data_IF_069792634866
#
_entry.id   IF_069792634866
#
_cell.length_a   1.000
_cell.length_b   1.000
_cell.length_c   1.000
_cell.angle_alpha   90.00
_cell.angle_beta   90.00
_cell.angle_gamma   90.00
#
_symmetry.space_group_name_H-M   'P 1'
#
loop_
_entity.id
_entity.type
_entity.pdbx_description
1 polymer ?
#
# COMPACT_ATOMS: atom_id res chain seq x y z
N UNK A 1 10.21 0.55 -14.14
CA UNK A 1 9.18 1.69 -14.02
C UNK A 1 8.50 1.82 -12.72
N UNK A 2 8.37 3.04 -12.45
CA UNK A 2 8.60 3.65 -10.72
C UNK A 2 7.10 3.53 -10.33
N UNK A 3 6.58 2.83 -9.91
CA UNK A 3 5.55 2.86 -9.46
C UNK A 3 4.97 3.05 -7.78
N UNK A 4 3.66 3.30 -7.47
CA UNK A 4 3.37 3.99 -6.27
C UNK A 4 4.02 3.04 -4.88
N UNK A 5 3.84 1.77 -5.14
CA UNK A 5 4.33 1.00 -3.98
C UNK A 5 5.84 0.75 -4.06
N UNK A 6 6.81 0.81 -4.69
CA UNK A 6 7.88 0.48 -4.63
C UNK A 6 8.42 2.45 -4.30
N UNK A 7 7.95 3.24 -4.64
CA UNK A 7 7.82 4.52 -4.00
C UNK A 7 7.89 4.45 -2.59
N UNK A 8 6.52 4.07 -2.05
CA UNK A 8 6.56 3.87 -0.62
C UNK A 8 7.01 3.33 0.35
N UNK A 9 7.70 2.07 -0.47
CA UNK A 9 8.84 1.14 0.11
C UNK A 9 10.14 1.56 0.48
N UNK A 10 10.96 3.16 -0.83
CA UNK A 10 11.96 3.49 -0.97
C UNK A 10 12.03 4.25 -0.10
N UNK A 11 10.20 5.34 0.28
CA UNK A 11 10.73 6.47 1.26
C UNK A 11 10.17 5.72 2.60
N UNK A 12 9.70 4.64 3.18
CA UNK A 12 9.58 4.07 4.29
C UNK A 12 11.19 3.48 4.53
N UNK A 13 11.91 3.23 4.37
CA UNK A 13 13.29 2.54 4.27
C UNK A 13 14.13 3.61 4.38
N UNK A 14 14.31 4.88 3.19
CA UNK A 14 15.09 5.79 3.61
C UNK A 14 14.66 6.71 4.47
N UNK A 15 13.49 6.57 5.47
CA UNK A 15 13.05 7.47 6.38
C UNK A 15 12.71 8.62 5.36
N UNK A 16 12.45 8.87 4.43
CA UNK A 16 12.10 10.09 3.52
C UNK A 16 10.72 10.67 3.95
N UNK A 17 10.51 11.58 4.07
CA UNK A 17 9.41 12.44 4.65
C UNK A 17 8.02 12.49 3.18
N UNK A 18 7.21 11.59 3.68
CA UNK A 18 5.89 11.33 2.99
C UNK A 18 4.80 12.52 3.51
N UNK A 19 4.25 13.05 2.59
CA UNK A 19 3.85 14.53 2.75
C UNK A 19 2.05 14.14 2.45
N UNK A 20 0.67 14.11 3.17
CA UNK A 20 -0.12 14.15 2.96
C UNK A 20 -1.05 15.46 2.77
N UNK A 21 -1.63 15.85 1.34
CA UNK A 21 -2.31 17.02 0.97
C UNK A 21 -3.30 16.86 0.36
N UNK A 22 -4.60 17.06 0.58
CA UNK A 22 -5.93 16.70 0.61
C UNK A 22 -6.11 15.89 0.38
N UNK A 23 -6.64 14.88 -1.17
CA UNK A 23 -6.64 14.04 -1.26
C UNK A 23 -5.71 13.00 -2.16
N UNK A 24 -4.55 13.44 -2.15
CA UNK A 24 -3.07 12.94 -2.45
C UNK A 24 -1.84 12.94 -1.75
N UNK A 25 -1.04 11.79 -1.68
CA UNK A 25 0.30 11.40 -1.23
C UNK A 25 1.12 11.94 -1.95
N UNK A 26 2.18 12.62 -1.36
CA UNK A 26 3.32 12.96 -1.77
C UNK A 26 4.63 12.77 -1.83
N UNK A 27 5.58 11.99 -2.41
CA UNK A 27 6.51 11.52 -2.53
C UNK A 27 7.81 12.61 -3.12
N UNK A 28 7.75 13.48 -2.47
CA UNK A 28 8.91 14.75 -3.40
C UNK A 28 8.24 15.26 -3.77
N UNK A 29 8.95 15.40 -5.38
CA UNK A 29 7.53 16.43 -6.82
C UNK A 29 6.40 15.05 -6.96
N UNK A 30 6.52 14.20 -6.56
CA UNK A 30 5.76 12.81 -7.33
C UNK A 30 4.08 13.04 -6.15
N UNK A 31 3.07 13.04 -7.19
CA UNK A 31 1.84 12.72 -6.59
C UNK A 31 1.41 11.57 -6.92
N UNK A 32 0.29 10.58 -6.02
CA UNK A 32 -0.65 10.04 -6.14
C UNK A 32 -1.91 10.42 -5.75
N UNK A 33 -2.77 10.36 -6.24
CA UNK A 33 -3.93 10.16 -5.42
C UNK A 33 -4.22 9.18 -4.30
N UNK A 34 -5.02 9.37 -2.96
CA UNK A 34 -4.73 8.43 -1.85
C UNK A 34 -5.29 6.77 -2.47
N UNK A 35 -6.60 7.04 -3.07
CA UNK A 35 -6.88 5.80 -3.66
C UNK A 35 -6.66 5.31 -4.78
N UNK A 36 -5.55 5.74 -5.28
CA UNK A 36 -4.48 5.06 -5.72
C UNK A 36 -4.82 3.55 -5.62
N UNK A 37 -4.50 2.63 -6.96
CA UNK A 37 -4.60 1.27 -6.76
C UNK A 37 -2.95 0.99 -6.74
N UNK A 38 -2.54 -0.01 -6.02
CA UNK A 38 -0.72 -0.36 -6.03
C UNK A 38 -0.84 -1.58 -6.61
N UNK A 39 0.01 -2.30 -7.33
CA UNK A 39 0.64 -3.38 -7.77
C UNK A 39 0.58 -5.05 -7.07
N UNK A 40 0.23 -4.47 -5.40
CA UNK A 40 0.29 -5.54 -4.12
C UNK A 40 -0.92 -6.05 -4.48
N UNK A 41 -1.24 -7.42 -4.56
CA UNK A 41 -2.98 -7.94 -4.79
C UNK A 41 -3.23 -8.28 -3.32
N UNK A 42 -4.48 -8.25 -3.29
CA UNK A 42 -4.99 -9.06 -1.87
C UNK A 42 -5.30 -10.06 -1.78
N UNK A 43 -5.35 -10.91 -0.68
CA UNK A 43 -5.19 -11.99 -0.62
C UNK A 43 -6.33 -12.57 -1.04
N UNK A 44 -6.52 -13.54 -1.71
CA UNK A 44 -7.60 -14.53 -2.15
C UNK A 44 -8.41 -13.62 -3.39
N UNK A 45 -7.82 -12.36 -3.85
CA UNK A 45 -8.25 -12.25 -5.02
C UNK A 45 -8.29 -13.01 -6.25
N UNK A 46 -8.32 -13.09 -7.74
CA UNK A 46 -8.04 -13.53 -8.48
C UNK A 46 -8.06 -15.24 -8.31
N UNK A 47 -8.90 -15.32 -7.52
CA UNK A 47 -9.47 -16.66 -7.47
C UNK A 47 -10.73 -17.22 -7.81
N UNK A 48 -11.11 -18.70 -8.52
CA UNK A 48 -12.81 -18.89 -9.27
C UNK A 48 -12.92 -17.54 -10.35
N UNK A 49 -12.16 -17.10 -11.12
CA UNK A 49 -12.61 -15.93 -11.92
C UNK A 49 -13.06 -14.92 -11.85
N UNK A 50 -12.65 -14.75 -10.20
CA UNK A 50 -12.98 -13.32 -9.57
C UNK A 50 -11.84 -12.11 -9.91
N UNK A 51 -12.29 -11.33 -10.19
CA UNK A 51 -11.40 -10.18 -10.80
C UNK A 51 -10.09 -10.05 -9.66
N UNK A 52 -9.09 -9.86 -10.22
CA UNK A 52 -7.67 -9.00 -9.07
C UNK A 52 -8.20 -8.25 -8.33
N UNK A 53 -7.74 -7.81 -6.77
CA UNK A 53 -7.87 -6.71 -6.60
C UNK A 53 -6.93 -6.34 -5.84
N UNK A 54 -6.36 -5.12 -5.41
CA UNK A 54 -5.34 -4.66 -5.23
C UNK A 54 -5.09 -3.65 -4.19
N UNK A 55 -4.28 -3.30 -3.40
CA UNK A 55 -4.28 -2.86 -2.08
C UNK A 55 -4.28 -1.16 -2.83
N UNK A 56 -4.71 -0.15 -2.44
CA UNK A 56 -4.66 1.30 -2.55
C UNK A 56 -3.67 2.04 -1.64
N UNK A 57 -2.77 3.15 -1.98
CA UNK A 57 -1.71 3.82 -1.33
C UNK A 57 -2.38 4.14 0.06
N UNK A 58 -3.56 4.60 -0.16
CA UNK A 58 -3.08 5.13 1.19
C UNK A 58 -3.43 3.76 2.57
N UNK A 59 -4.24 2.82 1.85
CA UNK A 59 -4.31 1.41 2.95
C UNK A 59 -3.33 1.47 3.45
N UNK A 60 -1.94 1.28 2.39
CA UNK A 60 -0.74 0.42 2.73
C UNK A 60 0.00 1.62 3.85
N UNK A 61 -0.54 2.80 3.47
CA UNK A 61 0.69 4.18 4.15
C UNK A 61 0.02 4.26 5.52
N UNK A 62 -1.46 3.76 5.54
CA UNK A 62 -2.22 4.07 6.83
C UNK A 62 -1.66 2.56 8.06
N UNK A 63 -1.63 1.68 7.16
CA UNK A 63 -1.11 0.45 7.91
C UNK A 63 0.89 0.55 8.69
N UNK A 64 1.64 1.50 7.73
CA UNK A 64 2.71 1.69 7.95
C UNK A 64 2.18 2.52 9.79
N UNK A 65 1.72 3.41 9.27
CA UNK A 65 1.37 4.79 10.58
C UNK A 65 1.22 3.91 11.65
N UNK A 66 0.72 2.80 11.86
CA UNK A 66 0.01 1.98 12.61
C UNK A 66 -0.43 0.50 12.54
N UNK A 67 1.72 0.29 12.93
CA UNK A 67 2.10 -1.04 13.07
C UNK A 67 2.29 -1.35 13.91
N UNK A 68 2.55 -0.63 15.61
CA UNK A 68 2.04 -0.54 16.76
C UNK A 68 1.00 -1.46 17.14
N UNK A 69 0.03 -1.51 16.43
CA UNK A 69 -1.30 -1.35 17.03
C UNK A 69 -1.58 -2.65 16.41
N UNK A 70 -2.56 -3.88 17.48
CA UNK A 70 -2.76 -4.83 17.13
C UNK A 70 -3.77 -4.59 16.08
N UNK A 71 -3.95 -5.88 15.28
CA UNK A 71 -4.40 -5.89 13.97
C UNK A 71 -6.31 -5.45 14.12
N UNK A 72 -6.86 -6.26 15.65
CA UNK A 72 -8.60 -5.79 15.96
C UNK A 72 -8.36 -4.08 15.99
N UNK A 73 -7.61 -3.81 16.34
CA UNK A 73 -7.55 -1.93 16.94
C UNK A 73 -7.29 -1.07 15.11
N UNK A 74 -6.29 -1.66 14.62
CA UNK A 74 -5.78 -1.03 13.75
C UNK A 74 -7.14 -1.22 12.33
N UNK A 75 -8.10 -2.30 12.58
CA UNK A 75 -9.08 -2.78 11.61
C UNK A 75 -9.79 -1.83 12.01
N UNK A 76 -10.77 -1.27 13.56
CA UNK A 76 -11.07 -0.54 14.00
C UNK A 76 -10.87 1.02 13.22
N UNK A 77 -9.98 1.89 14.00
CA UNK A 77 -9.57 3.08 13.35
C UNK A 77 -9.49 3.29 11.55
N UNK A 78 -9.30 2.40 10.60
CA UNK A 78 -9.09 2.08 9.20
C UNK A 78 -10.56 2.79 9.22
N UNK A 79 -11.41 1.57 9.76
CA UNK A 79 -13.40 1.81 9.44
C UNK A 79 -13.56 3.41 9.65
N UNK A 80 -12.77 3.91 10.81
CA UNK A 80 -13.27 5.09 11.74
C UNK A 80 -12.97 6.22 10.30
N UNK A 81 -11.65 6.14 9.78
CA UNK A 81 -11.43 6.89 8.94
C UNK A 81 -11.69 6.53 7.33
N UNK A 82 -12.65 5.74 7.27
CA UNK A 82 -12.92 5.39 6.00
C UNK A 82 -11.90 4.38 4.99
N UNK A 83 -10.97 3.85 5.76
CA UNK A 83 -9.89 3.71 4.97
C UNK A 83 -9.91 1.72 4.46
N UNK A 84 -9.70 1.15 3.58
CA UNK A 84 -9.81 -0.15 3.55
C UNK A 84 -8.73 -0.38 4.70
N UNK A 85 -9.10 -2.06 4.81
CA UNK A 85 -8.12 -2.90 5.67
C UNK A 85 -7.22 -3.93 4.97
N UNK A 86 -5.94 -3.85 5.55
CA UNK A 86 -5.06 -4.96 4.92
C UNK A 86 -5.16 -5.77 5.41
N UNK A 87 -5.69 -7.05 4.77
CA UNK A 87 -6.44 -8.17 4.56
C UNK A 87 -4.99 -9.32 6.18
N UNK A 88 -5.64 -9.71 7.19
CA UNK A 88 -4.68 -10.31 7.65
C UNK A 88 -3.45 -11.40 7.60
N UNK A 89 -3.66 -12.07 6.65
CA UNK A 89 -2.51 -12.82 5.83
C UNK A 89 -1.52 -12.34 4.96
N UNK A 90 -2.33 -10.80 4.51
CA UNK A 90 -0.66 -10.48 3.67
C UNK A 90 -0.20 -8.98 5.00
N UNK A 91 -0.74 -9.16 5.82
CA UNK A 91 0.01 -7.78 6.83
C UNK A 91 1.14 -8.02 7.06
N UNK A 92 1.51 -9.52 7.80
CA UNK A 92 3.23 -10.13 7.52
C UNK A 92 4.14 -9.83 6.40
N UNK A 93 3.99 -10.40 5.50
CA UNK A 93 4.66 -9.92 4.04
C UNK A 93 4.72 -9.08 3.65
N UNK A 94 3.59 -7.96 3.30
CA UNK A 94 3.69 -6.75 3.25
C UNK A 94 4.44 -5.79 3.76
N UNK A 95 4.80 -5.94 4.83
CA UNK A 95 5.28 -5.24 6.08
C UNK A 95 6.55 -5.64 5.76
N UNK A 96 6.81 -7.20 5.70
CA UNK A 96 8.50 -7.32 5.43
C UNK A 96 8.91 -6.33 3.79
N UNK A 97 7.90 -6.61 3.43
CA UNK A 97 8.24 -5.79 1.81
C UNK A 97 8.25 -4.68 2.03
N UNK A 98 7.76 -3.79 2.57
CA UNK A 98 7.70 -2.67 3.11
C UNK A 98 9.35 -2.10 3.87
N UNK A 99 9.67 -2.64 4.51
CA UNK A 99 10.67 -2.86 5.37
C UNK A 99 11.83 -2.82 4.91
N UNK A 100 11.95 -3.46 3.57
CA UNK A 100 13.31 -3.97 3.16
C UNK A 100 14.07 -5.20 3.65
N UNK A 101 12.82 -6.01 4.79
CA UNK A 101 13.67 -7.68 4.70
C UNK A 101 13.37 -8.08 3.49
N UNK A 102 12.81 -8.20 2.54
CA UNK A 102 12.14 -8.65 1.46
C UNK A 102 12.31 -7.86 0.04
N UNK A 103 12.85 -8.10 -0.79
CA UNK A 103 13.47 -7.69 -2.33
C UNK A 103 12.26 -7.71 -3.40
N UNK A 104 11.58 -8.65 -2.98
CA UNK A 104 10.07 -9.27 -3.80
C UNK A 104 8.98 -9.96 -3.05
N UNK A 105 7.87 -10.07 -3.51
CA UNK A 105 6.81 -10.71 -2.90
C UNK A 105 6.26 -11.57 -4.28
N UNK A 106 5.60 -12.46 -4.42
CA UNK A 106 4.80 -13.35 -4.69
C UNK A 106 3.20 -12.46 -5.29
N UNK A 107 2.84 -11.80 -3.86
CA UNK A 107 1.92 -10.68 -4.29
C UNK A 107 1.91 -9.39 -4.88
N UNK A 108 3.11 -9.31 -5.98
CA UNK A 108 3.60 -8.10 -6.29
C UNK A 108 3.00 -8.72 -7.65
N UNK A 109 2.40 -8.06 -8.38
CA UNK A 109 1.96 -8.30 -9.85
C UNK A 109 2.39 -7.20 -10.76
N UNK A 110 3.11 -7.54 -11.23
CA UNK A 110 4.24 -6.58 -12.16
C UNK A 110 2.94 -6.37 -13.95
N UNK A 111 2.16 -6.93 -13.95
CA UNK A 111 1.03 -6.58 -15.01
C UNK A 111 -0.02 -6.12 -14.34
N UNK A 112 -0.32 -5.45 -12.96
CA UNK A 112 -1.21 -4.62 -12.58
C UNK A 112 -1.47 -3.25 -13.77
N UNK A 113 -2.24 -2.69 -14.03
CA UNK A 113 -2.75 -1.44 -14.38
C UNK A 113 -1.55 -0.06 -13.06
N UNK A 114 -0.85 0.32 -13.61
CA UNK A 114 -0.16 1.52 -12.55
C UNK A 114 -0.61 2.57 -13.07
N UNK A 115 -0.77 3.36 -12.12
CA UNK A 115 -1.66 4.78 -12.65
C UNK A 115 0.01 5.84 -12.96
N UNK A 116 0.24 6.73 -13.64
CA UNK A 116 1.28 7.23 -13.63
C UNK A 116 1.13 8.80 -12.64
N UNK A 117 2.52 8.49 -12.18
CA UNK A 117 2.28 9.74 -11.04
C UNK A 117 1.81 11.51 -11.86
N UNK A 118 1.31 12.33 -10.45
CA UNK A 118 1.37 13.59 -10.89
C UNK A 118 2.75 14.68 -11.24
N UNK A 119 2.54 15.55 -11.33
CA UNK A 119 4.37 16.38 -10.67
C UNK A 119 3.08 17.86 -10.10
#
# INVERSE_FOLDING_TARGET
MADPLTFLRTYNINKKEIIIKDNHILFGDLSWPKTVNTNFLMYGSGKDGSPKEYYTLECLLFLLKNVTLTHPVYVRQAAAENIPVVRRPDRRELLAYLNGELTASASIDRSAPLEIPTQ
#
